data_IF_930208563439
#
_entry.id   IF_930208563439
#
_cell.length_a   1.000
_cell.length_b   1.000
_cell.length_c   1.000
_cell.angle_alpha   90.00
_cell.angle_beta   90.00
_cell.angle_gamma   90.00
#
_symmetry.space_group_name_H-M   'P 1'
#
loop_
_entity.id
_entity.type
_entity.pdbx_description
1 polymer ?
#
# COMPACT_ATOMS: atom_id res chain seq x y z
N UNK A 1 0.35 -8.02 -2.64
CA UNK A 1 -0.35 -7.62 -1.52
C UNK A 1 0.38 -6.12 -1.15
N UNK A 2 -0.58 -4.90 -1.10
CA UNK A 2 0.20 -3.46 -0.79
C UNK A 2 0.62 -2.85 0.45
N UNK A 3 1.42 -2.32 0.58
CA UNK A 3 1.83 -1.89 1.85
C UNK A 3 2.52 -0.24 2.10
N UNK A 4 2.89 0.32 3.55
CA UNK A 4 3.47 1.01 3.13
C UNK A 4 2.74 2.33 4.15
N UNK A 5 3.81 3.36 4.32
CA UNK A 5 2.79 4.62 4.75
C UNK A 5 1.62 5.04 4.58
N UNK A 6 1.15 5.32 5.57
CA UNK A 6 -0.35 6.28 5.53
C UNK A 6 -0.64 7.56 4.18
N UNK A 7 -1.09 7.39 3.12
CA UNK A 7 -1.03 8.07 1.92
C UNK A 7 0.06 8.43 1.33
N UNK A 8 0.47 7.19 0.75
CA UNK A 8 1.41 6.99 -0.51
C UNK A 8 0.94 5.87 -1.66
N UNK A 9 -0.59 6.57 -1.46
CA UNK A 9 -1.52 5.95 -3.21
C UNK A 9 -1.79 4.60 -3.25
N UNK A 10 -1.47 4.03 -2.12
CA UNK A 10 -2.13 2.28 -1.89
C UNK A 10 -3.32 2.25 -2.45
N UNK A 11 -4.20 2.24 -1.70
CA UNK A 11 -5.98 2.22 -2.01
C UNK A 11 -6.14 2.99 -3.57
N UNK A 12 -5.63 3.93 -4.29
CA UNK A 12 -5.74 4.10 -5.64
C UNK A 12 -5.02 3.10 -6.43
N UNK A 13 -4.16 2.74 -6.28
CA UNK A 13 -3.25 1.85 -7.36
C UNK A 13 -3.81 0.86 -7.25
N UNK A 14 -4.72 0.06 -6.39
CA UNK A 14 -5.91 -0.78 -6.04
C UNK A 14 -6.53 -0.55 -7.64
N UNK A 15 -7.57 0.29 -6.74
CA UNK A 15 -8.34 1.23 -8.03
C UNK A 15 -8.06 1.22 -9.55
N UNK A 16 -7.12 1.66 -9.69
CA UNK A 16 -6.21 1.52 -10.95
C UNK A 16 -5.61 0.46 -11.59
N UNK A 17 -5.57 -0.28 -10.85
CA UNK A 17 -5.36 -1.78 -11.55
C UNK A 17 -6.51 -2.66 -11.72
N UNK A 18 -7.51 -2.02 -11.29
CA UNK A 18 -9.29 -3.05 -11.72
C UNK A 18 -9.92 -2.05 -12.67
N UNK A 19 -9.71 -0.79 -12.69
CA UNK A 19 -10.13 -0.17 -13.83
C UNK A 19 -9.25 1.37 -14.27
N UNK A 20 -8.07 1.27 -15.15
CA UNK A 20 -7.33 1.80 -15.40
C UNK A 20 -8.06 3.35 -16.18
N UNK A 21 -9.37 3.24 -15.82
CA UNK A 21 -10.49 4.54 -16.35
C UNK A 21 -10.75 5.31 -15.35
N UNK A 22 -10.57 4.50 -13.93
CA UNK A 22 -11.01 5.19 -12.94
C UNK A 22 -9.88 6.14 -12.24
N UNK A 23 -11.13 7.41 -12.46
CA UNK A 23 -10.28 8.34 -11.93
C UNK A 23 -10.28 8.93 -10.20
N UNK A 24 -9.61 8.44 -9.53
CA UNK A 24 -9.44 8.92 -8.21
C UNK A 24 -10.50 10.22 -7.24
N UNK A 25 -10.97 10.70 -6.81
CA UNK A 25 -11.48 11.71 -6.09
C UNK A 25 -10.36 12.73 -5.18
N UNK A 26 -10.10 13.41 -5.45
CA UNK A 26 -8.92 14.44 -5.04
C UNK A 26 -8.66 14.06 -3.43
N UNK A 27 -7.35 14.20 -3.34
CA UNK A 27 -6.96 13.92 -1.80
C UNK A 27 -7.93 14.15 -0.67
N UNK A 28 -8.32 12.89 0.32
CA UNK A 28 -9.30 12.77 0.90
C UNK A 28 -7.91 12.68 2.36
N UNK A 29 -8.10 13.86 2.84
CA UNK A 29 -7.56 13.85 4.04
C UNK A 29 -7.72 13.06 5.24
N UNK A 30 -8.54 11.61 5.10
CA UNK A 30 -8.74 10.84 5.76
C UNK A 30 -7.68 9.65 5.58
N UNK A 31 -6.96 8.93 6.53
CA UNK A 31 -6.80 7.36 6.26
C UNK A 31 -8.22 6.48 5.80
N UNK A 32 -8.23 6.49 4.96
CA UNK A 32 -8.87 5.76 4.27
C UNK A 32 -9.56 4.58 4.68
N UNK A 33 -7.83 3.57 4.72
CA UNK A 33 -8.29 2.08 4.69
C UNK A 33 -7.46 1.91 6.81
N UNK A 34 -8.96 1.43 7.13
CA UNK A 34 -8.75 1.33 8.60
C UNK A 34 -8.74 -0.14 8.65
N UNK A 35 -8.92 -1.29 7.84
CA UNK A 35 -8.24 -3.15 7.59
C UNK A 35 -8.40 -3.22 6.68
N UNK A 36 -7.49 -4.12 6.52
CA UNK A 36 -7.22 -4.63 5.22
C UNK A 36 -8.64 -5.19 4.44
N UNK A 37 -8.01 -4.55 3.23
CA UNK A 37 -9.15 -5.20 2.48
C UNK A 37 -8.94 -6.15 1.29
N UNK A 38 -9.65 -6.86 1.13
CA UNK A 38 -9.36 -8.23 0.35
C UNK A 38 -10.06 -8.33 -1.11
N UNK A 39 -9.42 -7.91 -2.55
CA UNK A 39 -10.31 -8.02 -3.71
C UNK A 39 -9.80 -9.02 -4.55
N UNK A 40 -10.35 -9.38 -5.52
CA UNK A 40 -10.20 -10.45 -6.12
C UNK A 40 -10.98 -10.04 -7.44
N UNK A 41 -9.93 -9.74 -8.71
CA UNK A 41 -9.82 -9.20 -10.05
C UNK A 41 -9.85 -10.30 -11.36
N UNK A 42 -10.74 -10.83 -11.81
CA UNK A 42 -10.56 -11.31 -13.43
C UNK A 42 -10.03 -10.70 -14.52
N UNK A 43 -8.42 -11.73 -14.79
CA UNK A 43 -8.52 -11.53 -16.02
C UNK A 43 -8.88 -11.52 -17.18
N UNK A 44 -10.11 -11.37 -18.27
CA UNK A 44 -10.41 -11.98 -18.70
C UNK A 44 -9.72 -12.72 -19.79
N UNK A 45 -8.79 -12.34 -20.64
CA UNK A 45 -7.69 -12.32 -21.48
C UNK A 45 -6.84 -13.54 -20.97
N UNK A 46 -6.87 -13.98 -19.91
CA UNK A 46 -5.47 -14.89 -18.82
C UNK A 46 -6.45 -16.28 -18.60
N UNK A 47 -7.34 -16.14 -18.01
CA UNK A 47 -8.31 -16.75 -17.40
C UNK A 47 -7.08 -16.72 -15.66
N UNK A 48 -6.62 -15.60 -15.57
CA UNK A 48 -5.98 -15.58 -14.35
C UNK A 48 -6.95 -14.41 -13.30
N UNK A 49 -6.66 -14.84 -11.92
CA UNK A 49 -7.70 -14.15 -10.89
C UNK A 49 -6.46 -13.39 -10.21
N UNK A 50 -6.50 -12.17 -10.33
CA UNK A 50 -5.39 -11.21 -9.38
C UNK A 50 -5.91 -11.37 -8.12
N UNK A 51 -5.59 -11.65 -6.69
CA UNK A 51 -6.03 -11.14 -5.61
C UNK A 51 -4.98 -10.13 -4.91
N UNK A 52 -5.69 -9.24 -4.95
CA UNK A 52 -5.15 -7.58 -4.01
C UNK A 52 -6.00 -7.74 -2.73
N UNK A 53 -4.45 -7.44 -1.60
CA UNK A 53 -4.88 -7.13 -0.06
C UNK A 53 -4.30 -5.77 -0.39
N UNK A 54 -5.06 -4.73 -0.08
CA UNK A 54 -5.17 -3.28 0.27
C UNK A 54 -5.00 -3.20 1.57
N UNK A 55 -3.65 -3.02 1.96
CA UNK A 55 -3.97 -2.63 3.66
C UNK A 55 -3.84 -1.58 4.39
N UNK A 56 -3.79 -0.97 5.84
CA UNK A 56 -3.78 0.49 6.46
C UNK A 56 -2.48 0.63 6.24
N UNK A 57 -1.94 2.35 6.54
CA UNK A 57 -0.57 2.76 6.29
C UNK A 57 -0.05 2.86 7.75
N UNK A 58 1.11 2.92 7.99
CA UNK A 58 2.15 2.93 9.15
C UNK A 58 2.20 4.32 9.08
N UNK A 59 2.06 5.15 10.43
CA UNK A 59 2.53 6.47 10.59
C UNK A 59 1.08 7.32 10.40
N UNK A 60 -0.16 6.34 10.78
CA UNK A 60 -1.35 7.13 10.61
C UNK A 60 -1.64 8.44 10.81
N UNK A 61 -2.73 9.21 10.41
CA UNK A 61 -2.63 10.53 10.38
C UNK A 61 -4.82 10.96 10.26
N UNK A 62 -4.94 11.22 11.44
CA UNK A 62 -6.69 11.67 11.63
C UNK A 62 -6.51 13.41 12.12
N UNK A 63 -7.54 14.07 11.97
CA UNK A 63 -8.07 15.00 12.92
C UNK A 63 -8.79 14.74 14.17
N UNK A 64 -8.55 13.51 14.20
CA UNK A 64 -9.21 13.34 15.97
C UNK A 64 -8.35 11.98 16.02
N UNK A 65 -7.60 12.31 17.26
CA UNK A 65 -6.70 11.73 18.30
C UNK A 65 -7.28 10.38 18.37
N UNK A 66 -8.07 10.60 19.14
CA UNK A 66 -8.85 9.28 19.31
C UNK A 66 -8.53 8.06 17.91
N UNK A 67 -8.59 8.40 16.99
CA UNK A 67 -8.51 7.82 15.69
C UNK A 67 -7.50 7.19 15.59
N UNK A 68 -6.36 7.42 15.12
CA UNK A 68 -4.91 6.80 15.55
C UNK A 68 -4.44 5.92 16.04
N UNK A 69 -4.15 4.95 15.47
CA UNK A 69 -4.31 3.50 16.02
C UNK A 69 -2.17 3.73 15.71
N UNK A 70 -1.39 3.00 16.99
CA UNK A 70 -0.53 2.77 17.18
C UNK A 70 -0.08 1.69 15.99
N UNK A 71 1.07 2.19 15.53
CA UNK A 71 1.37 1.15 14.37
C UNK A 71 1.82 -0.32 14.90
N UNK A 72 2.04 -0.88 16.00
CA UNK A 72 1.74 -2.07 16.14
C UNK A 72 0.29 -2.69 15.99
N UNK A 73 -0.66 -1.88 16.28
CA UNK A 73 -1.94 -2.39 16.63
C UNK A 73 -1.98 -2.47 14.58
N UNK A 74 -1.73 -1.62 13.73
CA UNK A 74 -1.65 -1.78 12.33
C UNK A 74 -0.73 -2.82 12.18
N UNK A 75 0.17 -2.95 12.38
CA UNK A 75 0.88 -3.83 12.02
C UNK A 75 0.67 -5.34 12.37
N UNK A 76 -0.09 -5.86 13.49
CA UNK A 76 -1.09 -6.72 13.94
C UNK A 76 -2.28 -7.05 12.71
N UNK A 77 -3.02 -6.13 12.36
CA UNK A 77 -3.84 -6.22 11.48
C UNK A 77 -2.99 -6.18 10.38
N UNK A 78 -2.56 -6.20 9.79
CA UNK A 78 -1.97 -6.93 8.91
C UNK A 78 -1.38 -7.93 8.93
N UNK A 79 -0.31 -8.63 10.09
CA UNK A 79 0.14 -9.87 9.73
C UNK A 79 -1.28 -10.87 9.96
N UNK A 80 -1.99 -10.62 10.61
CA UNK A 80 -3.33 -11.30 10.76
C UNK A 80 -3.88 -11.82 9.20
N UNK A 81 -4.06 -10.68 8.41
CA UNK A 81 -4.29 -10.60 6.69
C UNK A 81 -3.22 -11.54 6.43
N UNK A 82 -2.45 -11.25 6.26
CA UNK A 82 -1.05 -12.16 5.93
C UNK A 82 -1.25 -13.90 6.28
N UNK A 83 -1.62 -13.73 7.77
CA UNK A 83 -1.38 -15.33 7.74
C UNK A 83 -2.58 -16.18 7.79
N UNK A 84 -3.87 -15.14 7.38
CA UNK A 84 -5.23 -15.72 6.80
C UNK A 84 -5.16 -16.55 5.23
N UNK A 85 -4.78 -15.77 5.14
CA UNK A 85 -4.27 -16.31 3.28
C UNK A 85 -3.17 -17.44 3.49
N UNK A 86 -3.77 -18.91 2.59
CA UNK A 86 -2.91 -20.26 2.61
C UNK A 86 -1.68 -19.80 1.52
N UNK A 87 -1.82 -18.71 0.54
CA UNK A 87 -1.47 -18.15 -0.45
C UNK A 87 0.14 -17.78 -0.33
N UNK A 88 1.06 -18.44 -0.68
CA UNK A 88 2.71 -17.39 -0.96
C UNK A 88 2.40 -15.94 -1.98
N UNK A 89 2.77 -14.95 -1.01
CA UNK A 89 2.45 -13.74 -1.81
C UNK A 89 3.12 -13.67 -3.20
N UNK A 90 2.62 -13.67 -3.96
CA UNK A 90 3.15 -13.52 -5.43
C UNK A 90 4.20 -12.18 -6.07
N UNK A 91 3.45 -11.31 -5.18
CA UNK A 91 4.17 -9.73 -5.38
C UNK A 91 3.99 -8.95 -4.27
N UNK A 92 5.03 -8.50 -3.50
CA UNK A 92 4.71 -7.20 -2.49
C UNK A 92 5.15 -6.42 -2.64
N UNK A 93 4.12 -5.05 -2.61
CA UNK A 93 4.38 -3.38 -3.31
C UNK A 93 4.69 -2.61 -2.09
N UNK A 94 6.07 -2.35 -1.69
CA UNK A 94 6.18 -1.15 -1.39
C UNK A 94 5.63 0.61 -1.84
N UNK A 95 4.78 1.29 -1.26
CA UNK A 95 3.99 2.04 -1.96
C UNK A 95 4.88 3.58 -1.14
N UNK A 96 5.39 4.10 -2.09
CA UNK A 96 5.61 5.86 -1.43
C UNK A 96 5.33 6.43 -2.58
N UNK A 97 5.08 7.81 -2.10
CA UNK A 97 4.61 8.93 -2.50
C UNK A 97 5.91 9.89 -2.79
N UNK A 98 5.45 10.33 -3.61
CA UNK A 98 7.06 11.29 -4.45
C UNK A 98 6.91 12.94 -4.36
N UNK A 99 5.63 13.22 -3.57
CA UNK A 99 5.17 14.83 -3.41
C UNK A 99 6.25 15.34 -2.06
N UNK A 100 7.17 14.30 -1.53
CA UNK A 100 8.24 14.81 -0.62
C UNK A 100 9.28 14.05 -0.85
N UNK A 101 9.72 13.34 -1.65
CA UNK A 101 10.89 12.84 -1.90
C UNK A 101 10.41 11.35 -1.30
N UNK A 102 11.31 10.16 -1.15
CA UNK A 102 11.31 8.63 -0.44
C UNK A 102 11.68 9.35 1.01
N UNK A 103 11.07 9.47 2.21
CA UNK A 103 11.48 9.98 3.04
C UNK A 103 11.96 9.23 4.25
N UNK A 104 12.20 9.87 5.57
CA UNK A 104 12.57 8.63 6.63
C UNK A 104 11.62 7.60 7.29
N UNK A 105 9.97 7.94 7.25
CA UNK A 105 9.13 7.38 7.70
C UNK A 105 8.83 6.20 6.31
N UNK A 106 9.19 6.27 5.39
CA UNK A 106 8.97 5.60 4.23
C UNK A 106 9.72 4.49 4.51
N UNK A 107 11.48 4.99 4.86
CA UNK A 107 12.51 3.83 5.28
C UNK A 107 12.04 2.90 6.46
N UNK A 108 11.03 3.79 7.53
CA UNK A 108 11.13 3.02 8.64
C UNK A 108 10.01 2.14 8.74
N UNK A 109 8.93 2.60 7.53
CA UNK A 109 7.86 1.87 7.11
C UNK A 109 8.25 0.47 6.68
N UNK A 110 9.38 0.63 5.61
CA UNK A 110 9.20 -0.34 5.12
C UNK A 110 10.89 -1.63 6.05
N UNK A 111 11.47 -0.89 6.85
CA UNK A 111 12.19 -2.21 7.69
C UNK A 111 11.09 -2.25 8.73
N UNK A 112 10.14 -1.72 9.18
CA UNK A 112 9.49 -2.42 10.46
C UNK A 112 8.45 -3.35 9.71
N UNK A 113 7.75 -3.08 8.59
CA UNK A 113 7.06 -4.00 7.67
C UNK A 113 8.00 -5.38 7.17
N UNK A 114 8.90 -5.76 7.47
CA UNK A 114 10.16 -6.46 6.57
C UNK A 114 10.02 -7.03 8.52
N UNK A 115 10.85 -6.41 9.01
CA UNK A 115 10.95 -7.51 10.52
C UNK A 115 9.90 -8.16 11.12
N UNK A 116 8.16 -7.40 10.79
CA UNK A 116 6.81 -8.15 11.45
C UNK A 116 7.10 -9.13 10.40
N UNK A 117 6.72 -9.19 9.00
CA UNK A 117 6.22 -10.02 8.26
C UNK A 117 7.35 -11.23 7.93
N UNK A 118 8.67 -10.97 8.11
CA UNK A 118 9.84 -11.35 7.86
C UNK A 118 10.57 -11.58 6.31
N UNK A 119 12.08 -11.69 6.75
CA UNK A 119 12.71 -11.22 5.54
C UNK A 119 12.39 -11.78 4.23
N UNK A 120 11.65 -12.72 3.88
CA UNK A 120 11.28 -13.86 3.21
C UNK A 120 9.99 -13.17 2.19
N UNK A 121 9.74 -11.83 3.06
CA UNK A 121 8.74 -11.18 1.65
C UNK A 121 9.54 -10.44 0.83
N UNK A 122 10.85 -9.93 1.17
CA UNK A 122 11.74 -9.16 0.26
C UNK A 122 11.83 -10.00 -1.53
N UNK A 123 11.54 -11.55 -1.36
CA UNK A 123 11.79 -12.16 -2.38
C UNK A 123 10.84 -11.91 -3.47
N UNK A 124 10.06 -11.42 -3.08
CA UNK A 124 8.88 -11.03 -3.82
C UNK A 124 8.44 -9.25 -4.16
N UNK A 125 9.48 -8.65 -3.83
CA UNK A 125 9.06 -7.05 -3.38
C UNK A 125 9.24 -6.60 -4.52
N UNK A 126 8.78 -4.96 -4.60
CA UNK A 126 8.86 -3.79 -5.76
C UNK A 126 8.16 -2.60 -4.67
N UNK A 127 9.23 -1.42 -5.30
CA UNK A 127 8.96 -0.33 -4.84
C UNK A 127 8.36 0.58 -5.96
N UNK A 128 6.85 0.64 -5.12
CA UNK A 128 5.67 1.70 -5.85
C UNK A 128 5.74 3.16 -5.87
N UNK A 129 6.22 3.64 -6.29
CA UNK A 129 6.04 5.43 -6.77
C UNK A 129 4.63 6.11 -7.13
N UNK A 130 4.51 6.38 -6.30
CA UNK A 130 3.19 7.15 -6.13
C UNK A 130 3.47 8.70 -6.56
N UNK A 131 1.79 9.50 -6.78
CA UNK A 131 2.46 11.01 -6.81
C UNK A 131 3.65 11.41 -8.10
N UNK A 132 3.54 10.85 -9.17
CA UNK A 132 4.37 11.00 -10.11
C UNK A 132 4.18 12.19 -11.00
N UNK A 133 2.94 12.70 -11.34
CA UNK A 133 2.03 13.69 -12.00
C UNK A 133 2.88 14.89 -11.60
N UNK A 134 3.67 15.35 -10.70
CA UNK A 134 4.38 17.05 -10.26
C UNK A 134 5.87 17.09 -10.60
N UNK A 135 6.22 16.26 -11.65
CA UNK A 135 7.50 16.11 -11.88
C UNK A 135 7.30 17.05 -13.79
N UNK A 136 8.03 17.94 -13.39
CA UNK A 136 8.35 18.51 -15.22
C UNK A 136 9.08 17.90 -15.90
N UNK A 137 9.08 17.42 -17.32
CA UNK A 137 10.10 16.60 -18.40
C UNK A 137 11.08 16.32 -17.99
N UNK A 138 12.02 17.36 -17.35
CA UNK A 138 13.46 17.23 -17.01
C UNK A 138 13.69 16.31 -15.79
N UNK A 139 12.79 16.11 -14.70
CA UNK A 139 12.80 15.45 -13.89
C UNK A 139 12.64 13.79 -14.26
N UNK A 140 12.47 13.39 -15.64
CA UNK A 140 11.89 12.28 -15.63
C UNK A 140 13.02 11.27 -16.43
N UNK A 141 14.12 11.83 -16.87
CA UNK A 141 15.38 11.22 -17.82
C UNK A 141 16.48 11.36 -16.29
#
# INVERSE_FOLDING_TARGET
>A
MIIGRTRTGKSTIKLLLMDPRNVPDEMTLKSGTKDPQFQTFHIQQQEVALNIIDTPGLFERSNVESDIRPDEAILKGIQLCANMEITKFHAICFCVALTSGINAQDVEAIEKLIAFLGDEIMNNSCLVITHCESKDEEQRN
#
